data_IF_273679397012
#
_entry.id   IF_273679397012
#
_cell.length_a   1.000
_cell.length_b   1.000
_cell.length_c   1.000
_cell.angle_alpha   90.00
_cell.angle_beta   90.00
_cell.angle_gamma   90.00
#
_symmetry.space_group_name_H-M   'P 1'
#
loop_
_entity.id
_entity.type
_entity.pdbx_description
1 polymer ?
#
# COMPACT_ATOMS: atom_id res chain seq x y z
N UNK A 1 19.01 -9.40 2.43
CA UNK A 1 18.99 -8.11 1.94
C UNK A 1 16.91 -7.89 2.18
N UNK A 2 17.09 -6.29 2.04
CA UNK A 2 16.22 -5.74 2.55
C UNK A 2 15.42 -5.68 1.42
N UNK A 3 14.09 -6.06 1.51
CA UNK A 3 12.48 -5.81 0.28
C UNK A 3 12.19 -4.54 0.34
N UNK A 4 12.13 -4.20 1.74
CA UNK A 4 11.30 -2.89 1.98
C UNK A 4 12.54 -1.93 2.16
N UNK A 5 12.95 -0.63 1.71
CA UNK A 5 13.31 0.33 1.35
C UNK A 5 12.94 0.87 2.84
N UNK A 6 14.34 1.81 3.59
CA UNK A 6 14.51 2.55 4.73
C UNK A 6 13.00 3.74 4.57
N UNK A 7 12.62 4.34 3.35
CA UNK A 7 11.51 5.14 3.18
C UNK A 7 10.15 4.52 3.43
N UNK A 8 10.00 3.53 3.00
CA UNK A 8 8.96 2.83 2.76
C UNK A 8 8.96 2.19 4.34
N UNK A 9 9.98 1.97 4.87
CA UNK A 9 9.57 1.34 6.77
C UNK A 9 8.94 2.59 7.05
N UNK A 10 9.13 3.77 6.90
CA UNK A 10 9.31 4.75 7.76
C UNK A 10 7.64 5.58 7.47
N UNK A 11 7.15 5.14 5.91
CA UNK A 11 5.92 5.96 5.68
C UNK A 11 4.70 4.73 6.39
N UNK A 12 5.44 3.33 5.80
CA UNK A 12 4.53 2.43 7.02
C UNK A 12 4.12 2.70 8.37
N UNK A 13 5.59 2.89 9.19
CA UNK A 13 5.31 3.20 10.56
C UNK A 13 4.84 4.64 11.01
N UNK A 14 4.51 5.25 10.44
CA UNK A 14 3.74 6.38 10.26
C UNK A 14 1.99 6.35 10.12
N UNK A 15 1.85 5.33 9.07
CA UNK A 15 0.54 4.95 8.59
C UNK A 15 0.12 3.86 9.75
N UNK A 16 0.88 3.05 10.77
CA UNK A 16 0.28 2.58 11.85
C UNK A 16 0.07 3.43 13.07
N UNK A 17 0.25 4.55 12.72
CA UNK A 17 -0.03 5.25 14.35
C UNK A 17 -1.53 6.06 13.84
N UNK A 18 -1.88 6.36 12.38
CA UNK A 18 -3.39 6.48 12.21
C UNK A 18 -4.39 6.03 12.89
N UNK A 19 -5.59 7.01 13.15
CA UNK A 19 -6.81 5.78 13.63
C UNK A 19 -7.59 4.97 13.29
N UNK A 20 -7.38 4.99 11.54
CA UNK A 20 -8.40 4.36 10.95
C UNK A 20 -7.38 3.30 10.35
N UNK A 21 -6.10 2.91 10.74
CA UNK A 21 -5.64 1.83 10.48
C UNK A 21 -6.07 0.53 10.30
N UNK A 22 -6.68 0.33 10.78
CA UNK A 22 -7.32 -1.14 10.91
C UNK A 22 -8.25 -1.72 10.33
N UNK A 23 -9.06 -0.36 9.25
CA UNK A 23 -9.65 -0.48 8.06
C UNK A 23 -8.96 -0.78 6.98
N UNK A 24 -7.58 -0.63 6.72
CA UNK A 24 -6.78 -0.51 5.70
C UNK A 24 -5.78 -2.07 6.04
N UNK A 25 -5.10 -2.63 4.49
CA UNK A 25 -4.18 -3.70 4.88
C UNK A 25 -3.23 -3.34 3.61
N UNK A 26 -2.03 -3.75 3.81
CA UNK A 26 -1.08 -3.72 3.10
C UNK A 26 -1.05 -5.02 1.95
N UNK A 27 -0.89 -4.62 0.81
CA UNK A 27 -1.56 -5.47 -0.40
C UNK A 27 -0.37 -5.09 -1.71
N UNK A 28 -0.30 -6.02 -2.83
CA UNK A 28 0.57 -5.68 -3.60
C UNK A 28 1.53 -6.36 -4.32
N UNK A 29 2.77 -5.35 -5.17
CA UNK A 29 3.95 -6.34 -5.38
C UNK A 29 4.75 -6.09 -4.34
N UNK A 30 4.93 -4.77 -3.74
CA UNK A 30 5.41 -4.78 -2.75
C UNK A 30 5.35 -5.47 -1.34
N UNK A 31 3.79 -5.77 -0.82
CA UNK A 31 3.86 -6.67 0.37
C UNK A 31 4.07 -8.15 -0.44
N UNK A 32 3.53 -8.47 -1.21
CA UNK A 32 3.94 -10.07 -2.20
C UNK A 32 5.66 -10.30 -1.70
N UNK A 33 6.96 -9.19 -2.45
CA UNK A 33 7.57 -9.59 -2.41
C UNK A 33 8.35 -9.64 -0.82
N UNK A 34 7.74 -8.82 -0.38
CA UNK A 34 8.31 -8.07 1.16
C UNK A 34 7.75 -9.68 2.37
N UNK A 35 7.08 -10.09 2.32
CA UNK A 35 6.62 -10.78 3.53
C UNK A 35 6.40 -12.30 2.86
N UNK A 36 6.31 -12.74 1.43
CA UNK A 36 5.84 -14.26 0.81
C UNK A 36 6.92 -14.68 0.09
N UNK A 37 7.51 -13.54 -0.88
CA UNK A 37 8.52 -14.54 -1.71
C UNK A 37 9.99 -14.00 -1.44
N UNK A 38 9.85 -12.65 -0.82
CA UNK A 38 11.35 -11.93 -0.47
C UNK A 38 12.59 -12.22 -1.60
N UNK A 39 11.96 -11.80 -2.61
CA UNK A 39 13.13 -12.01 -3.97
C UNK A 39 13.49 -10.65 -4.70
N UNK A 40 12.69 -9.74 -4.41
CA UNK A 40 12.98 -8.36 -5.27
C UNK A 40 12.17 -7.25 -4.16
N UNK A 41 13.03 -5.98 -4.94
CA UNK A 41 12.54 -4.46 -4.15
C UNK A 41 11.23 -4.25 -5.39
N UNK A 42 10.22 -3.95 -4.93
CA UNK A 42 9.05 -2.87 -5.46
C UNK A 42 8.84 -0.93 -5.09
N UNK A 43 8.72 -0.61 -5.98
CA UNK A 43 8.69 1.12 -5.42
C UNK A 43 7.46 1.36 -5.64
N UNK A 44 6.52 0.39 -5.11
CA UNK A 44 5.22 0.85 -4.17
C UNK A 44 4.47 0.13 -3.34
N UNK A 45 4.06 1.31 -2.75
CA UNK A 45 3.02 0.61 -1.08
C UNK A 45 1.44 0.69 -1.85
N UNK A 46 0.86 -0.47 -1.51
CA UNK A 46 -0.71 -0.39 -1.60
C UNK A 46 -1.23 -0.88 -0.69
N UNK A 47 -1.90 0.04 -0.26
CA UNK A 47 -2.94 0.53 1.03
C UNK A 47 -4.07 0.04 0.36
N UNK A 48 -5.27 -1.25 0.48
CA UNK A 48 -6.35 -1.15 0.33
C UNK A 48 -7.48 -1.38 1.47
N UNK A 49 -8.26 -1.20 1.35
CA UNK A 49 -9.49 -1.15 1.91
C UNK A 49 -11.17 -1.08 1.53
N UNK A 50 -12.05 -1.98 2.10
CA UNK A 50 -13.14 -1.91 1.60
C UNK A 50 -14.29 -0.63 2.14
N UNK A 51 -13.41 -0.18 3.01
CA UNK A 51 -14.15 1.39 3.13
C UNK A 51 -13.97 2.27 2.42
N UNK A 52 -14.82 3.15 1.39
CA UNK A 52 -14.28 3.84 0.30
C UNK A 52 -13.91 5.70 1.18
N UNK A 53 -15.22 5.73 2.30
CA UNK A 53 -15.20 7.12 2.92
C UNK A 53 -14.03 6.81 3.81
N UNK A 54 -13.28 6.69 3.83
CA UNK A 54 -11.85 6.29 4.66
C UNK A 54 -10.36 6.90 3.83
N UNK A 55 -10.87 6.77 2.42
CA UNK A 55 -9.20 6.50 1.65
C UNK A 55 -8.79 8.05 1.94
N UNK A 56 -10.17 9.37 1.17
CA UNK A 56 -9.36 10.86 0.75
C UNK A 56 -8.72 11.29 2.35
N UNK A 57 -9.84 11.30 3.35
CA UNK A 57 -9.21 11.76 4.67
C UNK A 57 -7.81 11.03 5.20
N UNK A 58 -7.96 9.65 5.35
CA UNK A 58 -6.82 8.39 5.84
C UNK A 58 -5.59 9.29 4.78
N UNK A 59 -5.52 9.15 3.25
CA UNK A 59 -4.55 10.00 2.92
C UNK A 59 -3.80 11.29 3.14
N UNK A 60 -4.69 12.79 3.36
CA UNK A 60 -4.30 13.49 3.75
C UNK A 60 -3.74 13.37 5.00
N UNK A 61 -4.02 12.59 6.18
CA UNK A 61 -3.24 12.60 7.42
C UNK A 61 -2.03 12.12 7.34
N UNK A 62 -1.83 11.10 6.24
CA UNK A 62 -0.51 10.26 6.05
C UNK A 62 -0.05 11.49 5.81
N UNK A 63 0.02 12.01 4.90
CA UNK A 63 0.40 13.19 3.71
C UNK A 63 0.86 14.35 4.93
N UNK A 64 0.36 14.65 6.09
CA UNK A 64 0.72 15.62 6.70
C UNK A 64 1.39 15.48 7.47
N UNK A 65 1.33 13.89 8.21
CA UNK A 65 2.73 13.63 8.90
C UNK A 65 3.86 13.30 8.35
N UNK A 66 3.84 12.74 6.73
CA UNK A 66 4.56 12.67 6.09
C UNK A 66 5.69 14.15 5.94
N UNK A 67 4.98 15.15 5.78
CA UNK A 67 5.60 16.23 5.72
C UNK A 67 6.29 16.68 6.49
N UNK A 68 5.65 16.92 8.01
CA UNK A 68 5.99 17.05 9.45
C UNK A 68 7.32 16.59 9.54
N UNK A 69 7.22 15.08 8.88
CA UNK A 69 8.40 15.09 9.12
C UNK A 69 9.81 14.98 7.77
N UNK A 70 9.84 15.98 7.30
CA UNK A 70 10.23 16.48 6.01
C UNK A 70 10.56 15.70 4.90
N UNK A 71 9.66 15.21 4.80
CA UNK A 71 9.52 13.97 3.36
C UNK A 71 9.08 15.06 2.09
N UNK A 72 9.29 14.99 0.95
CA UNK A 72 8.18 15.92 0.08
C UNK A 72 7.08 14.62 -0.49
N UNK A 73 6.25 15.22 -0.42
CA UNK A 73 4.95 14.52 -0.89
C UNK A 73 4.49 15.05 -1.69
N UNK A 74 3.81 14.57 -3.01
CA UNK A 74 3.31 15.03 -4.27
C UNK A 74 2.23 14.33 -4.36
N UNK A 75 0.70 15.03 -4.60
CA UNK A 75 -0.22 14.21 -4.61
C UNK A 75 -0.65 13.79 -5.96
N UNK A 76 -0.51 12.73 -6.89
CA UNK A 76 -0.80 12.79 -8.02
C UNK A 76 -2.31 12.72 -8.42
N UNK A 77 -2.53 11.94 -7.67
CA UNK A 77 -3.95 11.50 -8.09
C UNK A 77 -5.05 11.74 -7.14
N UNK A 78 -6.25 12.15 -6.55
CA UNK A 78 -6.79 12.20 -5.68
C UNK A 78 -8.58 11.89 -5.73
N UNK A 79 -8.95 10.73 -5.36
CA UNK A 79 -10.32 10.30 -6.34
C UNK A 79 -10.89 9.75 -4.22
N UNK A 80 -12.18 10.03 -4.47
CA UNK A 80 -12.86 9.61 -3.22
C UNK A 80 -12.68 7.61 -3.16
N UNK A 81 -12.44 7.04 -4.18
CA UNK A 81 -11.63 5.61 -4.55
C UNK A 81 -10.71 5.35 -4.74
N UNK A 82 -9.53 6.20 -5.04
CA UNK A 82 -7.94 6.22 -5.39
C UNK A 82 -7.22 7.19 -5.17
N UNK A 83 -6.60 7.20 -4.35
CA UNK A 83 -4.94 8.69 -4.02
C UNK A 83 -3.67 7.61 -4.53
N UNK A 84 -3.30 8.63 -5.15
CA UNK A 84 -1.74 7.97 -5.23
C UNK A 84 -1.21 9.43 -4.78
N UNK A 85 0.31 9.09 -4.27
CA UNK A 85 0.93 9.79 -3.95
C UNK A 85 2.48 9.81 -3.92
N UNK A 86 3.20 10.56 -4.52
CA UNK A 86 4.75 10.54 -4.79
C UNK A 86 5.52 10.72 -3.37
N UNK A 87 6.44 10.09 -2.96
CA UNK A 87 7.06 10.33 -1.36
C UNK A 87 8.63 9.67 -1.74
N UNK A 88 9.45 11.18 -1.16
CA UNK A 88 10.96 11.10 -1.70
C UNK A 88 11.23 11.71 -0.34
N UNK A 89 12.80 11.43 -0.06
CA UNK A 89 13.72 11.87 0.46
C UNK A 89 15.28 11.67 0.10
N UNK A 90 15.73 12.32 -0.01
CA UNK A 90 16.62 12.59 -0.67
C UNK A 90 16.91 11.98 -1.53
N UNK A 91 17.94 10.69 -1.99
CA UNK A 91 18.12 9.35 -2.94
C UNK A 91 16.84 8.94 -3.35
N UNK A 92 15.92 8.33 -2.55
CA UNK A 92 14.70 7.70 -2.50
C UNK A 92 13.81 8.08 -2.67
N UNK A 93 12.54 7.40 -3.30
CA UNK A 93 11.51 7.66 -3.74
C UNK A 93 10.51 6.27 -3.95
N UNK A 94 9.08 6.63 -3.79
CA UNK A 94 8.23 5.28 -3.77
C UNK A 94 6.87 6.38 -3.59
N UNK A 95 6.09 5.29 -4.32
CA UNK A 95 4.68 5.68 -4.93
C UNK A 95 3.74 4.98 -3.63
N UNK A 96 2.55 5.56 -3.08
CA UNK A 96 1.61 5.18 -2.16
C UNK A 96 0.42 5.56 -2.97
N UNK A 97 0.11 4.00 -2.97
CA UNK A 97 -1.69 3.74 -3.62
C UNK A 97 -2.54 3.76 -2.19
N UNK A 98 -3.66 4.72 -2.20
CA UNK A 98 -4.88 4.10 -1.31
C UNK A 98 -5.62 4.22 -2.15
N UNK A 99 -6.42 2.67 -2.29
CA UNK A 99 -7.26 1.71 -2.91
C UNK A 99 -8.61 1.56 -2.37
N UNK A 100 -9.99 1.13 -3.48
CA UNK A 100 -10.91 0.68 -2.80
C UNK A 100 -10.90 -1.06 -3.19
N UNK A 101 -11.03 -1.94 -2.21
CA UNK A 101 -11.01 -3.19 -2.73
C UNK A 101 -11.87 -3.79 -2.84
N UNK A 102 -11.69 -5.14 -3.53
CA UNK A 102 -13.62 -5.88 -3.85
C UNK A 102 -13.70 -6.44 -2.42
N UNK A 103 -14.64 -6.83 -1.86
CA UNK A 103 -15.29 -7.50 -0.85
C UNK A 103 -14.98 -8.89 -0.65
N UNK A 104 -14.52 -9.34 -2.03
CA UNK A 104 -14.35 -10.85 -2.18
C UNK A 104 -12.77 -11.07 -1.75
N UNK A 105 -12.61 -12.42 -0.29
CA UNK A 105 -11.26 -12.61 -0.29
C UNK A 105 -11.66 -13.88 0.16
N UNK A 106 -10.71 -15.03 -0.33
CA UNK A 106 -10.31 -16.31 0.27
C UNK A 106 -9.87 -16.34 1.73
N UNK A 107 -8.88 -15.61 2.43
CA UNK A 107 -8.81 -15.32 3.69
C UNK A 107 -8.46 -14.04 4.10
N UNK A 108 -8.93 -13.37 5.93
CA UNK A 108 -8.52 -12.54 5.76
C UNK A 108 -7.30 -11.83 5.87
N UNK A 109 -6.98 -10.51 6.13
CA UNK A 109 -5.75 -9.93 6.53
C UNK A 109 -5.59 -10.20 7.73
N UNK A 110 -3.59 -10.49 7.84
CA UNK A 110 -3.12 -10.64 9.08
C UNK A 110 -2.35 -10.05 9.97
N UNK A 111 -1.71 -9.41 10.81
CA UNK A 111 -0.62 -9.19 11.49
C UNK A 111 0.55 -9.66 10.87
N UNK A 112 1.44 -9.00 10.55
CA UNK A 112 2.92 -9.61 10.51
C UNK A 112 4.28 -9.29 11.05
N UNK A 113 4.76 -10.08 11.32
CA UNK A 113 5.47 -9.77 12.53
C UNK A 113 7.00 -8.52 12.56
N UNK A 114 7.20 -8.83 10.50
CA UNK A 114 7.84 -7.44 11.05
C UNK A 114 7.60 -5.95 10.66
N UNK A 115 6.18 -5.82 10.34
CA UNK A 115 5.48 -4.68 10.62
C UNK A 115 4.24 -4.68 11.34
N UNK A 116 4.72 -4.61 12.50
CA UNK A 116 3.34 -4.18 14.10
C UNK A 116 2.61 -3.17 13.36
N UNK A 117 1.85 -3.53 13.66
CA UNK A 117 0.49 -2.40 13.63
C UNK A 117 0.03 -1.81 12.24
N UNK A 118 0.61 -2.68 11.30
CA UNK A 118 -0.17 -2.97 9.94
C UNK A 118 -0.91 -4.80 9.91
N UNK A 119 -1.83 -4.53 9.25
CA UNK A 119 -2.30 -6.10 8.53
C UNK A 119 -1.95 -5.96 7.09
N UNK A 120 -1.71 -7.18 6.65
CA UNK A 120 -0.81 -7.73 5.66
C UNK A 120 -1.95 -8.66 4.94
N UNK A 121 -2.41 -8.49 3.72
CA UNK A 121 -3.33 -9.45 3.12
C UNK A 121 -2.92 -10.43 2.62
N UNK A 122 -3.23 -11.61 2.52
CA UNK A 122 -2.76 -13.28 2.17
C UNK A 122 -2.24 -13.29 0.86
N UNK A 123 -1.49 -14.42 0.65
CA UNK A 123 -0.82 -14.72 -0.30
C UNK A 123 -1.62 -15.18 -1.95
N UNK A 124 -2.82 -15.81 -1.28
CA UNK A 124 -3.42 -16.02 -1.71
C UNK A 124 -4.24 -14.80 -2.53
N UNK A 125 -4.96 -14.15 -1.82
CA UNK A 125 -5.73 -13.10 -2.03
C UNK A 125 -5.21 -11.93 -2.92
N UNK A 126 -3.78 -11.68 -2.63
CA UNK A 126 -2.79 -11.05 -3.70
C UNK A 126 -2.07 -11.67 -5.04
N UNK A 127 -2.33 -12.91 -4.92
CA UNK A 127 -1.84 -13.50 -5.98
C UNK A 127 -3.08 -13.78 -7.07
N UNK A 128 -4.24 -14.01 -6.64
CA UNK A 128 -5.21 -13.87 -7.44
C UNK A 128 -5.62 -12.53 -8.03
N UNK A 129 -5.57 -11.34 -7.21
CA UNK A 129 -5.58 -10.11 -7.44
C UNK A 129 -4.18 -9.69 -8.74
N UNK A 130 -3.38 -10.41 -8.45
CA UNK A 130 -2.28 -10.18 -9.97
C UNK A 130 -2.62 -10.80 -11.11
N UNK A 131 -2.97 -11.95 -10.85
CA UNK A 131 -3.40 -12.71 -11.95
C UNK A 131 -4.41 -11.95 -12.74
N UNK A 132 -5.51 -11.62 -11.97
CA UNK A 132 -6.93 -10.89 -12.76
C UNK A 132 -6.51 -9.76 -13.20
N UNK A 133 -5.62 -8.89 -12.77
CA UNK A 133 -5.13 -7.59 -13.24
C UNK A 133 -4.11 -8.33 -14.84
N UNK A 134 -3.25 -8.85 -14.61
CA UNK A 134 -2.84 -9.50 -16.11
C UNK A 134 -4.00 -10.45 -17.06
N UNK A 135 -4.71 -10.73 -16.72
CA UNK A 135 -6.34 -11.13 -17.55
C UNK A 135 -6.78 -10.02 -18.04
N UNK A 136 -6.80 -9.11 -17.31
CA UNK A 136 -7.68 -7.73 -17.89
C UNK A 136 -6.60 -7.14 -18.49
N UNK A 137 -5.32 -6.97 -18.40
CA UNK A 137 -4.60 -6.36 -19.19
C UNK A 137 -4.12 -6.93 -20.52
N UNK A 138 -4.07 -8.44 -20.65
CA UNK A 138 -4.38 -9.41 -22.11
C UNK A 138 -5.75 -8.94 -23.04
N UNK A 139 -7.10 -8.47 -22.32
CA UNK A 139 -8.07 -8.71 -22.78
C UNK A 139 -8.19 -7.02 -23.50
N UNK A 140 -7.63 -6.26 -22.82
CA UNK A 140 -7.42 -4.64 -23.38
C UNK A 140 -6.42 -5.14 -24.87
N UNK A 141 -5.31 -5.47 -24.56
CA UNK A 141 -4.45 -5.60 -26.12
C UNK A 141 -4.84 -6.37 -27.08
N UNK A 142 -6.09 -7.57 -26.82
CA UNK A 142 -6.54 -8.39 -28.58
C UNK A 142 -7.70 -6.99 -28.78
#
# INVERSE_FOLDING_TARGET
>A
MEIVTDLQKRIIRRFSELPDKEAFYLTGGTALSAFYLKHRKSNDLDFFTDVEELILPISQKLEAFLRKDGLKVERLRGFHSFVELSVSLSNEATVVHFALDSPFRFEQPTAHEDIPGIKVDSLIDMATNKLLALFGRAELRD
#
